data_IF_678097808575
#
_entry.id   IF_678097808575
#
_cell.length_a   1.000
_cell.length_b   1.000
_cell.length_c   1.000
_cell.angle_alpha   90.00
_cell.angle_beta   90.00
_cell.angle_gamma   90.00
#
_symmetry.space_group_name_H-M   'P 1'
#
loop_
_entity.id
_entity.type
_entity.pdbx_description
1 polymer ?
#
# COMPACT_ATOMS: atom_id res chain seq x y z
N UNK A 1 -10.92 18.60 20.75
CA UNK A 1 -9.93 17.62 21.57
C UNK A 1 -10.18 17.45 23.05
N UNK A 2 -10.15 16.38 23.63
CA UNK A 2 -10.88 15.90 24.59
C UNK A 2 -9.96 15.81 25.91
N UNK A 3 -8.77 16.51 25.79
CA UNK A 3 -7.25 16.24 26.77
C UNK A 3 -6.81 17.35 26.40
N UNK A 4 -6.72 18.42 27.32
CA UNK A 4 -5.45 19.73 26.93
C UNK A 4 -4.47 18.96 27.81
N UNK A 5 -3.27 18.79 26.25
CA UNK A 5 -1.51 18.64 26.16
C UNK A 5 -1.12 20.22 26.91
N UNK A 6 0.05 19.09 27.97
CA UNK A 6 1.17 20.47 28.22
C UNK A 6 2.91 19.95 28.00
N UNK A 7 3.41 20.63 27.52
CA UNK A 7 4.82 20.52 26.86
C UNK A 7 5.45 19.79 28.47
N UNK A 8 5.84 18.50 28.09
CA UNK A 8 6.55 18.24 28.81
C UNK A 8 8.40 18.19 28.86
N UNK A 9 8.20 18.50 27.25
CA UNK A 9 10.25 18.61 26.82
C UNK A 9 9.65 19.47 25.36
N UNK A 10 11.49 19.81 25.60
CA UNK A 10 11.40 20.52 24.13
C UNK A 10 12.94 20.87 24.29
N UNK A 11 13.48 20.29 22.35
CA UNK A 11 14.67 20.30 22.52
C UNK A 11 14.56 21.18 20.62
N UNK A 12 15.79 21.85 20.84
CA UNK A 12 16.17 22.41 19.47
C UNK A 12 17.43 22.00 19.21
N UNK A 13 17.19 21.25 17.53
CA UNK A 13 18.43 21.39 16.78
C UNK A 13 18.80 21.37 15.49
N UNK A 14 20.07 22.05 14.73
CA UNK A 14 20.44 22.67 13.73
C UNK A 14 19.17 22.08 12.44
N UNK A 15 18.61 22.74 12.35
CA UNK A 15 17.94 22.14 10.95
C UNK A 15 19.01 22.14 9.61
N UNK A 16 19.33 20.54 8.98
CA UNK A 16 19.97 20.85 7.73
C UNK A 16 19.54 21.49 6.66
N UNK A 17 20.07 22.33 5.86
CA UNK A 17 19.40 23.50 4.97
C UNK A 17 19.45 22.75 3.71
N UNK A 18 18.50 22.88 2.61
CA UNK A 18 17.51 22.48 1.46
C UNK A 18 17.06 21.04 1.71
N UNK A 19 15.89 20.66 1.95
CA UNK A 19 15.52 19.83 1.20
C UNK A 19 14.54 20.38 -0.18
N UNK A 20 14.51 19.83 -1.38
CA UNK A 20 13.59 20.30 -2.39
C UNK A 20 12.08 20.36 -1.82
N UNK A 21 10.98 21.17 -2.70
CA UNK A 21 9.84 21.13 -2.07
C UNK A 21 9.14 19.77 -1.77
N UNK A 22 8.94 20.02 -0.56
CA UNK A 22 8.48 18.95 -0.17
C UNK A 22 7.14 18.16 -0.29
N UNK A 23 7.05 16.82 -1.21
CA UNK A 23 5.53 16.83 -1.75
C UNK A 23 5.02 15.40 -0.64
N UNK A 24 3.72 16.29 0.75
CA UNK A 24 3.53 15.45 1.46
C UNK A 24 3.16 14.33 1.45
N UNK A 25 2.35 13.96 0.77
CA UNK A 25 2.26 12.13 0.26
C UNK A 25 3.34 11.61 0.20
N UNK A 26 4.50 11.96 -0.67
CA UNK A 26 5.76 11.33 -1.01
C UNK A 26 6.43 11.10 0.11
N UNK A 27 7.01 11.72 1.14
CA UNK A 27 7.62 12.18 2.09
C UNK A 27 6.66 11.21 3.42
N UNK A 28 5.54 11.34 3.38
CA UNK A 28 4.65 10.24 4.59
C UNK A 28 4.82 9.04 4.09
N UNK A 29 4.89 8.67 2.79
CA UNK A 29 4.92 7.32 2.77
C UNK A 29 6.61 6.55 2.86
N UNK A 30 7.75 7.41 2.20
CA UNK A 30 9.09 7.01 2.71
C UNK A 30 9.18 6.89 4.28
N UNK A 31 8.52 7.69 5.07
CA UNK A 31 8.31 8.15 6.55
C UNK A 31 7.89 6.45 7.15
N UNK A 32 6.94 6.47 6.59
CA UNK A 32 6.51 5.49 6.89
C UNK A 32 7.25 3.89 6.56
N UNK A 33 7.79 3.88 5.12
CA UNK A 33 8.38 2.83 4.88
C UNK A 33 9.97 2.38 5.34
N UNK A 34 10.36 3.83 5.89
CA UNK A 34 11.40 4.00 7.33
C UNK A 34 10.90 3.14 8.39
N UNK A 35 10.07 3.91 8.93
CA UNK A 35 9.49 3.60 10.54
C UNK A 35 8.89 1.88 10.78
N UNK A 36 8.27 1.33 9.41
CA UNK A 36 8.01 -0.09 8.87
C UNK A 36 9.69 -1.03 9.16
N UNK A 37 10.73 -0.46 8.85
CA UNK A 37 11.62 -1.07 8.47
C UNK A 37 12.41 -0.81 9.93
N UNK A 38 12.32 -0.16 10.63
CA UNK A 38 12.85 0.58 11.60
C UNK A 38 12.14 -0.50 13.36
N UNK A 39 11.04 -0.70 12.52
CA UNK A 39 10.23 -1.44 13.92
C UNK A 39 9.72 -3.02 13.57
N UNK A 40 10.14 -3.33 12.32
CA UNK A 40 9.73 -4.35 11.72
C UNK A 40 8.42 -4.76 11.81
N UNK A 41 7.54 -3.86 11.77
CA UNK A 41 5.94 -3.62 11.89
C UNK A 41 4.73 -3.12 11.24
N UNK A 42 3.87 -3.73 10.70
CA UNK A 42 3.35 -2.95 9.25
C UNK A 42 2.48 -2.37 10.22
N UNK A 43 2.09 -0.83 9.58
CA UNK A 43 0.49 -0.39 10.19
C UNK A 43 -0.76 -0.94 9.81
N UNK A 44 -1.98 -0.34 11.02
CA UNK A 44 -2.71 -0.60 10.69
C UNK A 44 -4.17 0.79 10.19
N UNK A 45 -4.14 1.44 9.15
CA UNK A 45 -4.09 2.47 9.08
C UNK A 45 -6.42 3.02 8.95
N UNK A 46 -6.53 4.05 9.84
CA UNK A 46 -8.15 4.09 10.27
C UNK A 46 -8.23 5.35 9.58
N UNK A 47 -9.61 5.96 9.26
CA UNK A 47 -10.10 7.00 8.71
C UNK A 47 -11.19 7.40 9.91
N UNK A 48 -10.84 8.09 10.70
CA UNK A 48 -12.99 8.99 11.18
C UNK A 48 -13.57 9.32 10.19
N UNK A 49 -14.96 9.00 10.31
CA UNK A 49 -16.30 9.02 9.69
C UNK A 49 -16.11 10.61 9.70
N UNK A 50 -16.13 11.14 8.69
CA UNK A 50 -16.24 12.79 8.40
C UNK A 50 -15.36 13.46 9.22
N UNK A 51 -14.15 12.93 9.35
CA UNK A 51 -12.76 13.77 9.78
C UNK A 51 -12.02 13.79 8.35
N UNK A 52 -11.01 14.25 8.42
CA UNK A 52 -10.14 14.64 7.29
C UNK A 52 -8.56 13.92 7.69
N UNK A 53 -8.62 13.27 9.01
CA UNK A 53 -7.90 12.54 9.71
C UNK A 53 -7.47 11.40 9.43
N UNK A 54 -6.18 11.21 8.84
CA UNK A 54 -5.88 9.91 9.46
C UNK A 54 -4.97 9.24 10.31
N UNK A 55 -5.27 8.17 11.02
CA UNK A 55 -4.60 7.46 12.04
C UNK A 55 -3.64 6.03 11.45
N UNK A 56 -2.64 5.91 11.74
CA UNK A 56 -1.53 5.03 11.37
C UNK A 56 -0.90 4.26 12.70
N UNK A 57 -1.28 3.52 12.97
CA UNK A 57 -1.30 2.60 14.18
C UNK A 57 -0.11 1.49 13.76
N UNK A 58 0.80 1.44 14.78
CA UNK A 58 1.77 0.67 14.94
C UNK A 58 0.95 -0.07 16.68
N UNK A 59 1.23 -1.24 16.70
CA UNK A 59 0.09 -2.09 17.73
C UNK A 59 1.49 -2.43 19.06
N UNK A 60 2.56 -2.92 18.45
CA UNK A 60 3.15 -4.41 18.45
C UNK A 60 4.53 -3.55 19.06
N UNK A 61 4.89 -2.04 19.09
CA UNK A 61 5.72 -1.70 19.13
C UNK A 61 6.63 -0.84 20.51
N UNK A 62 7.85 -0.80 20.59
CA UNK A 62 8.29 -0.01 21.99
C UNK A 62 9.58 0.31 21.28
N UNK A 63 9.73 1.74 21.27
CA UNK A 63 10.88 2.47 21.70
C UNK A 63 11.19 3.39 22.35
N UNK A 64 12.42 3.77 21.92
CA UNK A 64 13.06 4.94 22.28
C UNK A 64 12.92 6.35 21.97
N UNK A 65 12.28 7.81 22.46
CA UNK A 65 12.35 8.94 21.33
C UNK A 65 13.29 9.49 21.30
N UNK A 66 14.56 9.03 21.79
CA UNK A 66 15.85 9.57 21.30
C UNK A 66 16.38 9.10 19.63
N UNK A 67 16.03 7.95 20.04
CA UNK A 67 16.33 7.33 18.35
C UNK A 67 14.77 7.41 17.32
N UNK A 68 13.75 7.68 17.93
CA UNK A 68 12.98 7.86 16.98
C UNK A 68 13.31 9.29 16.68
N UNK A 69 13.57 10.20 17.16
CA UNK A 69 14.04 11.76 16.63
C UNK A 69 15.26 11.83 15.54
N UNK A 70 15.95 10.79 15.92
CA UNK A 70 17.63 10.66 14.90
C UNK A 70 16.91 10.34 13.55
N UNK A 71 16.11 9.92 13.58
CA UNK A 71 15.22 8.69 12.35
C UNK A 71 14.56 9.47 11.70
N UNK A 72 13.52 10.37 12.25
CA UNK A 72 12.43 10.62 11.83
C UNK A 72 11.98 11.97 11.90
N UNK A 73 12.49 12.88 12.74
CA UNK A 73 12.12 14.05 13.05
C UNK A 73 12.23 15.15 11.78
N UNK A 74 13.07 14.86 10.80
CA UNK A 74 13.36 15.76 9.35
C UNK A 74 11.95 15.27 8.43
N UNK A 75 11.50 14.49 8.79
CA UNK A 75 10.64 14.40 8.31
C UNK A 75 8.96 14.49 8.01
N UNK A 76 8.99 14.46 9.23
CA UNK A 76 7.88 14.76 10.17
C UNK A 76 7.78 15.81 10.37
N UNK A 77 8.70 16.65 10.43
CA UNK A 77 8.79 18.20 10.12
C UNK A 77 8.81 18.72 8.30
N UNK A 78 8.93 17.96 7.21
CA UNK A 78 8.76 18.01 6.40
C UNK A 78 7.53 17.68 5.95
N UNK A 79 6.60 17.06 6.25
CA UNK A 79 5.45 16.84 6.07
C UNK A 79 4.61 17.70 6.75
N UNK A 80 4.75 18.25 7.82
CA UNK A 80 4.03 18.87 8.72
C UNK A 80 3.74 20.51 7.92
N UNK A 81 4.70 21.14 7.51
CA UNK A 81 4.49 22.27 6.44
C UNK A 81 3.58 22.01 5.59
N UNK A 82 2.97 20.93 5.39
CA UNK A 82 1.89 21.10 4.36
C UNK A 82 0.31 20.41 4.81
N UNK A 83 0.85 19.08 5.61
CA UNK A 83 -0.10 18.42 6.38
C UNK A 83 0.08 18.02 7.91
N UNK A 84 -0.64 18.47 8.80
CA UNK A 84 -0.25 18.47 10.37
C UNK A 84 0.09 17.06 10.51
N UNK A 85 1.06 16.90 11.21
CA UNK A 85 1.28 15.09 11.37
C UNK A 85 2.06 15.36 13.13
N UNK A 86 1.99 14.66 13.72
CA UNK A 86 2.36 13.87 15.36
C UNK A 86 2.16 12.39 14.71
N UNK A 87 3.24 12.21 15.88
CA UNK A 87 3.38 10.55 16.38
C UNK A 87 2.61 10.82 17.71
N UNK A 88 1.81 9.73 18.25
CA UNK A 88 1.26 9.73 19.26
C UNK A 88 1.70 8.42 19.90
N UNK A 89 1.88 7.89 21.38
CA UNK A 89 2.53 6.46 21.69
C UNK A 89 1.78 6.82 23.18
N UNK A 90 1.76 5.61 24.13
CA UNK A 90 1.19 5.04 25.12
C UNK A 90 3.15 5.11 26.33
N UNK A 91 2.82 5.84 26.85
CA UNK A 91 3.79 5.89 27.72
C UNK A 91 3.89 4.51 29.20
N UNK A 92 4.72 4.27 30.08
CA UNK A 92 4.84 3.05 30.96
C UNK A 92 3.56 2.91 31.97
N UNK A 93 3.17 4.88 32.40
CA UNK A 93 2.27 4.95 32.95
C UNK A 93 1.04 5.33 32.38
N UNK A 94 0.58 4.08 31.91
CA UNK A 94 -0.26 4.45 30.69
C UNK A 94 -1.12 5.73 29.84
N UNK A 95 -0.03 6.81 30.10
CA UNK A 95 -0.14 8.19 29.63
C UNK A 95 -0.09 8.44 27.95
N UNK A 96 -0.80 8.75 27.09
CA UNK A 96 -0.78 9.41 25.97
C UNK A 96 0.14 10.52 25.76
N UNK A 97 1.02 10.11 24.96
CA UNK A 97 2.31 10.86 24.95
C UNK A 97 2.44 11.29 23.38
N UNK A 98 2.34 12.90 23.00
CA UNK A 98 2.21 13.32 21.35
C UNK A 98 3.95 13.97 21.16
N UNK A 99 4.25 13.31 20.49
CA UNK A 99 5.93 14.18 20.12
C UNK A 99 5.57 15.17 18.49
N UNK A 100 5.52 16.33 18.17
CA UNK A 100 6.02 17.00 17.55
C UNK A 100 7.47 17.25 16.81
N UNK A 101 7.31 17.30 15.90
CA UNK A 101 8.90 18.05 14.93
C UNK A 101 8.27 19.18 13.96
N UNK A 102 8.82 20.17 14.41
CA UNK A 102 8.43 21.82 13.70
C UNK A 102 9.69 22.26 13.20
N UNK A 103 9.84 22.99 11.74
CA UNK A 103 10.31 23.51 11.41
C UNK A 103 10.22 25.15 11.58
N UNK A 104 11.14 26.09 12.62
CA UNK A 104 11.04 27.44 12.69
C UNK A 104 12.21 28.40 12.61
N UNK A 105 12.45 28.86 11.58
CA UNK A 105 13.46 30.04 11.70
C UNK A 105 14.81 29.14 11.20
N UNK A 106 14.81 28.06 10.89
CA UNK A 106 16.02 27.79 10.55
C UNK A 106 16.54 26.23 11.28
N UNK A 107 15.78 26.60 12.36
CA UNK A 107 15.59 24.93 13.70
C UNK A 107 14.73 24.33 13.52
N UNK A 108 15.17 23.08 13.88
CA UNK A 108 13.89 21.94 14.52
C UNK A 108 14.02 22.00 15.80
N UNK A 109 12.60 22.26 16.20
CA UNK A 109 12.24 21.86 17.31
C UNK A 109 11.34 20.76 17.31
N UNK A 110 11.99 19.47 18.26
CA UNK A 110 11.00 18.29 18.76
C UNK A 110 10.80 18.59 20.61
N UNK A 111 9.30 18.59 20.28
CA UNK A 111 8.75 18.49 20.76
C UNK A 111 7.97 17.41 21.82
N UNK A 112 7.79 17.16 22.98
CA UNK A 112 7.26 16.27 23.34
C UNK A 112 5.46 17.10 24.41
N UNK A 113 4.82 16.20 24.35
CA UNK A 113 3.74 16.97 25.23
C UNK A 113 2.83 15.75 25.90
N UNK A 114 2.16 15.83 26.83
CA UNK A 114 2.06 14.88 27.85
C UNK A 114 0.67 15.44 28.73
N UNK A 115 -0.05 14.66 29.00
CA UNK A 115 -1.87 15.56 30.05
C UNK A 115 -0.81 15.74 31.01
N UNK A 116 0.23 15.13 31.95
CA UNK A 116 0.70 15.89 33.46
C UNK A 116 1.94 16.87 33.36
N UNK A 117 2.23 16.94 31.60
CA UNK A 117 3.38 17.80 31.21
C UNK A 117 4.62 17.29 32.02
N UNK A 118 4.35 15.95 31.95
CA UNK A 118 5.49 14.81 32.62
C UNK A 118 6.86 14.58 31.19
N UNK A 119 8.29 14.58 30.89
CA UNK A 119 8.14 13.58 30.22
C UNK A 119 8.79 12.05 30.09
N UNK A 120 8.96 11.28 29.44
CA UNK A 120 9.39 10.07 29.23
C UNK A 120 10.57 10.02 28.43
N UNK A 121 11.57 8.74 28.11
CA UNK A 121 12.23 8.28 27.39
C UNK A 121 11.65 7.29 26.07
N UNK A 122 10.53 6.66 26.31
CA UNK A 122 10.08 5.47 25.83
C UNK A 122 8.94 5.74 25.73
N UNK A 123 7.91 5.07 24.62
CA UNK A 123 6.77 4.74 24.28
C UNK A 123 6.64 3.14 24.11
N UNK A 124 5.19 2.58 24.02
CA UNK A 124 4.81 0.98 23.90
C UNK A 124 3.75 0.75 22.34
N UNK A 125 3.70 2.11 22.14
CA UNK A 125 2.63 2.28 21.25
C UNK A 125 3.68 3.32 20.11
N UNK A 126 3.05 3.30 18.81
CA UNK A 126 3.00 4.35 17.33
C UNK A 126 1.74 4.64 17.09
N UNK A 127 1.14 5.72 16.85
CA UNK A 127 0.82 6.30 16.25
C UNK A 127 0.93 7.54 15.33
N UNK A 128 0.84 7.47 14.30
CA UNK A 128 0.67 8.56 13.34
C UNK A 128 -0.80 9.23 12.95
N UNK A 129 -0.90 10.51 13.52
CA UNK A 129 -2.27 11.43 13.33
C UNK A 129 -1.82 12.39 12.42
N UNK A 130 -2.50 12.36 10.84
CA UNK A 130 -2.04 12.54 9.78
C UNK A 130 -3.73 13.73 9.58
N UNK A 131 -3.33 15.25 9.88
CA UNK A 131 -4.47 15.97 9.16
C UNK A 131 -4.37 16.23 8.11
N UNK A 132 -5.04 15.94 7.18
CA UNK A 132 -5.03 16.19 5.39
C UNK A 132 -5.93 17.76 5.76
N UNK A 133 -5.62 18.61 4.33
CA UNK A 133 -6.26 19.67 4.07
C UNK A 133 -7.61 19.69 4.00
N UNK A 134 -7.97 18.49 3.18
CA UNK A 134 -9.70 18.26 2.97
C UNK A 134 -10.06 16.98 2.73
N UNK A 135 -10.90 16.44 1.89
CA UNK A 135 -11.53 15.06 1.89
C UNK A 135 -10.91 14.54 0.96
N UNK A 136 -10.85 15.69 -0.09
CA UNK A 136 -10.57 15.01 -1.55
C UNK A 136 -8.77 14.94 -1.87
N UNK A 137 -8.35 14.94 -0.24
CA UNK A 137 -7.18 14.80 -0.47
C UNK A 137 -6.82 13.41 1.05
N UNK A 138 -7.82 13.35 1.96
CA UNK A 138 -7.64 12.39 3.01
C UNK A 138 -8.16 10.76 2.01
N UNK A 139 -9.32 10.92 1.52
CA UNK A 139 -9.61 10.06 1.16
C UNK A 139 -8.96 8.93 -0.49
N UNK A 140 -8.06 9.68 -1.20
CA UNK A 140 -6.87 9.24 -1.80
C UNK A 140 -5.84 8.56 -0.94
N UNK A 141 -5.60 9.16 0.28
CA UNK A 141 -4.63 8.83 0.88
C UNK A 141 -4.52 7.55 1.73
N UNK A 142 -6.25 7.70 2.08
CA UNK A 142 -6.24 6.35 2.96
C UNK A 142 -6.55 5.22 2.16
N UNK A 143 -6.99 5.16 0.65
CA UNK A 143 -7.02 4.38 -0.16
C UNK A 143 -5.43 3.70 -0.29
N UNK A 144 -4.41 4.47 -0.77
CA UNK A 144 -3.34 3.97 -0.95
C UNK A 144 -2.34 3.40 0.04
N UNK A 145 -2.47 3.77 1.81
CA UNK A 145 -2.38 3.55 2.59
C UNK A 145 -2.95 1.60 3.03
N UNK A 146 -3.94 1.80 2.73
CA UNK A 146 -4.41 0.45 3.30
C UNK A 146 -4.31 -0.15 2.26
N UNK A 147 -4.30 -0.12 0.78
CA UNK A 147 -3.95 -1.00 -0.23
C UNK A 147 -2.41 -1.16 -0.39
N UNK A 148 -1.72 -0.69 -0.30
CA UNK A 148 -0.05 -0.45 -0.29
C UNK A 148 0.57 -2.14 0.15
N UNK A 149 1.36 -2.52 -0.31
CA UNK A 149 1.77 -4.39 -0.28
C UNK A 149 3.46 -3.56 0.38
N UNK A 150 3.48 -3.14 1.81
CA UNK A 150 4.08 -2.98 2.32
C UNK A 150 5.81 -3.52 2.32
N UNK A 151 5.91 -4.98 1.59
CA UNK A 151 6.99 -5.69 1.19
C UNK A 151 7.75 -4.98 0.43
N UNK A 152 6.68 -4.30 -1.11
CA UNK A 152 7.41 -4.02 -2.42
C UNK A 152 7.50 -2.25 -2.39
N UNK A 153 6.74 -1.73 -1.63
CA UNK A 153 6.26 -0.32 -1.45
C UNK A 153 4.92 0.44 -2.26
N UNK A 154 4.45 -0.87 -2.90
CA UNK A 154 3.51 -0.75 -4.05
C UNK A 154 1.89 -0.90 -4.02
N UNK A 155 0.92 -0.09 -4.38
CA UNK A 155 -0.14 -0.25 -4.15
C UNK A 155 -0.87 -0.26 -5.52
N UNK A 156 -1.54 -0.82 -5.93
CA UNK A 156 -2.71 -1.10 -6.97
C UNK A 156 -3.69 -0.82 -6.80
N UNK A 157 -4.33 0.37 -7.03
CA UNK A 157 -5.96 1.32 -6.74
C UNK A 157 -6.57 1.63 -8.46
N UNK A 158 -8.18 2.05 -7.99
CA UNK A 158 -8.48 2.86 -8.97
C UNK A 158 -8.29 3.84 -9.38
N UNK A 159 -8.63 4.20 -10.78
CA UNK A 159 -8.14 4.92 -11.70
C UNK A 159 -8.68 6.17 -11.01
N UNK A 160 -9.72 6.24 -10.13
CA UNK A 160 -9.91 7.46 -9.84
C UNK A 160 -9.05 8.37 -8.84
N UNK A 161 -8.29 7.63 -8.28
CA UNK A 161 -6.75 7.79 -7.47
C UNK A 161 -5.82 8.36 -8.08
N UNK A 162 -5.81 8.24 -9.30
CA UNK A 162 -4.29 8.26 -10.24
C UNK A 162 -3.99 10.02 -9.92
N UNK A 163 -4.80 10.86 -9.80
CA UNK A 163 -4.57 12.15 -10.29
C UNK A 163 -3.82 12.43 -8.51
N UNK A 164 -4.09 12.02 -7.54
CA UNK A 164 -3.65 12.32 -6.45
C UNK A 164 -1.85 11.58 -6.18
N UNK A 165 -1.98 10.23 -7.28
CA UNK A 165 -0.65 9.86 -7.17
C UNK A 165 0.55 10.67 -8.06
N UNK A 166 -0.09 11.14 -9.07
CA UNK A 166 0.77 12.06 -9.93
C UNK A 166 1.30 13.37 -8.99
N UNK A 167 0.16 14.05 -8.76
CA UNK A 167 0.45 15.56 -7.46
C UNK A 167 1.22 15.09 -6.60
N UNK A 168 1.16 13.95 -5.79
CA UNK A 168 1.89 13.23 -5.13
C UNK A 168 3.35 12.75 -5.82
N UNK A 169 3.55 12.80 -6.96
CA UNK A 169 5.37 11.60 -7.61
C UNK A 169 4.82 10.74 -6.86
N UNK A 170 4.00 9.96 -6.91
CA UNK A 170 3.95 8.24 -6.51
C UNK A 170 3.40 7.65 -7.76
N UNK A 171 3.07 8.24 -8.95
CA UNK A 171 2.23 7.45 -9.76
C UNK A 171 3.67 6.43 -10.32
N UNK A 172 3.44 5.07 -10.38
CA UNK A 172 4.46 4.46 -11.16
C UNK A 172 4.00 3.77 -12.16
N UNK A 173 4.89 3.64 -13.43
CA UNK A 173 4.72 3.28 -14.96
C UNK A 173 4.12 3.87 -15.97
N UNK A 174 4.62 3.91 -17.33
CA UNK A 174 3.19 4.33 -18.42
C UNK A 174 2.41 3.37 -18.87
N UNK A 175 1.25 3.38 -18.49
CA UNK A 175 0.53 3.18 -19.80
C UNK A 175 -1.30 3.32 -19.46
N UNK A 176 -2.00 3.67 -20.00
CA UNK A 176 -3.55 4.26 -19.42
C UNK A 176 -4.34 2.82 -19.98
N UNK A 177 -3.80 1.54 -20.07
CA UNK A 177 -4.12 0.06 -20.19
C UNK A 177 -4.43 -0.81 -19.65
N UNK A 178 -3.69 -0.41 -18.23
CA UNK A 178 -4.25 -1.14 -16.81
C UNK A 178 -5.73 -0.80 -16.30
N UNK A 179 -6.00 -2.21 -16.07
CA UNK A 179 -7.22 -1.92 -14.65
C UNK A 179 -7.48 -1.73 -13.93
N UNK A 180 -5.70 -1.22 -12.99
CA UNK A 180 -5.89 -0.43 -11.96
C UNK A 180 -4.53 0.50 -12.45
N UNK A 181 -4.49 1.62 -11.27
CA UNK A 181 -3.14 2.73 -11.14
C UNK A 181 -2.20 2.11 -10.40
N UNK A 182 -1.50 2.33 -10.58
CA UNK A 182 -0.19 1.85 -9.68
C UNK A 182 0.46 3.07 -9.30
N UNK A 183 0.78 2.81 -8.03
CA UNK A 183 1.95 3.79 -6.92
C UNK A 183 2.63 3.41 -5.75
N UNK A 184 3.64 3.99 -5.56
CA UNK A 184 4.98 3.61 -4.48
C UNK A 184 5.75 4.59 -4.50
N UNK A 185 6.48 4.31 -3.57
CA UNK A 185 7.96 5.03 -3.64
C UNK A 185 9.28 4.81 -4.72
N UNK A 186 9.07 4.17 -5.44
CA UNK A 186 10.09 3.74 -6.46
C UNK A 186 9.34 3.89 -8.04
N UNK A 187 10.55 4.63 -8.68
CA UNK A 187 9.73 5.08 -10.32
C UNK A 187 9.49 4.54 -11.16
N UNK A 188 10.33 3.16 -10.64
CA UNK A 188 10.61 2.01 -12.21
C UNK A 188 9.68 0.76 -10.94
N UNK A 189 8.77 0.40 -11.06
CA UNK A 189 8.37 -0.68 -10.36
C UNK A 189 8.07 -1.89 -11.77
N UNK A 190 8.93 -2.88 -10.87
CA UNK A 190 8.77 -4.48 -11.92
C UNK A 190 7.10 -5.17 -11.97
N UNK A 191 7.20 -6.20 -13.23
CA UNK A 191 5.65 -6.52 -13.30
C UNK A 191 5.07 -7.37 -12.26
N UNK A 192 6.31 -8.23 -11.69
CA UNK A 192 6.35 -8.76 -10.79
C UNK A 192 5.60 -8.35 -9.23
N UNK A 193 6.07 -7.09 -9.16
CA UNK A 193 6.15 -6.71 -7.97
C UNK A 193 4.75 -5.57 -7.79
N UNK A 194 3.82 -5.28 -9.45
CA UNK A 194 2.84 -4.71 -9.37
C UNK A 194 1.70 -5.85 -9.47
N UNK A 195 1.98 -7.21 -9.69
CA UNK A 195 1.05 -8.16 -9.94
C UNK A 195 1.09 -8.41 -8.18
N UNK A 196 2.28 -8.48 -7.08
CA UNK A 196 2.40 -8.66 -5.67
C UNK A 196 1.70 -7.65 -5.00
N UNK A 197 1.51 -6.20 -5.54
CA UNK A 197 0.68 -5.51 -5.29
C UNK A 197 -1.28 -5.63 -4.75
N UNK A 198 -1.60 -6.66 -6.41
CA UNK A 198 -2.54 -6.57 -6.04
C UNK A 198 -3.35 -7.76 -5.09
N UNK A 199 -4.54 -7.57 -4.44
CA UNK A 199 -5.07 -8.03 -3.12
C UNK A 199 -5.74 -8.98 -3.94
N UNK A 200 -6.42 -10.17 -3.19
CA UNK A 200 -7.53 -11.07 -3.89
C UNK A 200 -8.68 -10.89 -4.52
N UNK A 201 -9.41 -9.65 -4.27
CA UNK A 201 -10.59 -9.53 -4.53
C UNK A 201 -10.53 -8.47 -6.54
N UNK A 202 -9.21 -7.88 -6.15
CA UNK A 202 -8.67 -6.92 -7.49
C UNK A 202 -8.42 -8.30 -8.51
N UNK A 203 -7.44 -9.65 -7.84
CA UNK A 203 -7.18 -10.73 -9.00
C UNK A 203 -8.53 -11.26 -9.51
N UNK A 204 -9.69 -11.50 -8.35
CA UNK A 204 -10.78 -11.76 -8.85
C UNK A 204 -11.34 -10.78 -9.95
N UNK A 205 -11.58 -9.85 -10.17
CA UNK A 205 -12.25 -8.46 -10.98
C UNK A 205 -11.20 -8.55 -11.97
N UNK A 206 -9.95 -9.02 -12.14
CA UNK A 206 -9.41 -9.55 -13.32
C UNK A 206 -9.62 -10.69 -14.01
N UNK A 207 -9.80 -11.60 -13.53
CA UNK A 207 -10.77 -12.95 -13.80
C UNK A 207 -12.25 -12.92 -14.40
N UNK A 208 -12.73 -12.10 -13.59
CA UNK A 208 -13.84 -11.80 -14.28
C UNK A 208 -14.15 -10.88 -15.65
N UNK A 209 -12.69 -9.60 -15.23
CA UNK A 209 -12.77 -8.99 -16.78
C UNK A 209 -12.82 -9.64 -17.98
N UNK A 210 -11.98 -10.78 -17.49
CA UNK A 210 -11.66 -11.72 -19.07
C UNK A 210 -12.50 -12.67 -19.22
N UNK A 211 -13.05 -13.95 -18.21
CA UNK A 211 -13.79 -14.47 -18.25
C UNK A 211 -15.16 -14.13 -19.00
N UNK A 212 -15.63 -13.30 -18.09
CA UNK A 212 -17.26 -12.94 -18.87
C UNK A 212 -17.32 -11.61 -19.86
N UNK A 213 -16.64 -10.51 -19.61
CA UNK A 213 -16.90 -9.42 -20.42
C UNK A 213 -15.90 -9.68 -21.25
N UNK A 214 -15.05 -10.49 -21.60
CA UNK A 214 -13.80 -11.08 -22.45
C UNK A 214 -13.10 -9.83 -23.15
N UNK A 215 -12.43 -9.14 -21.74
CA UNK A 215 -11.72 -8.08 -21.63
C UNK A 215 -10.26 -8.87 -20.81
N UNK A 216 -8.78 -8.02 -21.68
CA UNK A 216 -8.25 -8.72 -21.29
C UNK A 216 -7.17 -7.42 -20.66
N UNK A 217 -6.85 -6.91 -19.91
CA UNK A 217 -6.18 -5.86 -18.78
C UNK A 217 -4.47 -6.44 -19.27
N UNK A 218 -3.46 -5.45 -19.38
CA UNK A 218 -1.68 -5.44 -18.97
C UNK A 218 -1.47 -6.34 -17.82
N UNK A 219 -2.31 -6.75 -17.07
CA UNK A 219 -1.91 -7.22 -15.91
C UNK A 219 -1.63 -8.66 -16.36
N UNK A 220 -2.65 -9.25 -17.05
CA UNK A 220 -2.42 -10.38 -17.77
C UNK A 220 -0.83 -10.65 -18.42
N UNK A 221 -0.63 -10.00 -19.36
CA UNK A 221 0.95 -10.04 -19.66
C UNK A 221 2.01 -9.66 -18.82
N UNK A 222 1.90 -8.87 -18.19
CA UNK A 222 2.63 -9.16 -16.65
C UNK A 222 2.80 -10.47 -16.04
N UNK A 223 1.53 -11.29 -15.90
CA UNK A 223 1.26 -12.58 -15.52
C UNK A 223 1.86 -13.58 -16.30
N UNK A 224 1.51 -13.83 -17.76
CA UNK A 224 2.47 -14.09 -18.42
C UNK A 224 3.54 -14.58 -18.76
N UNK A 225 4.43 -13.04 -18.69
CA UNK A 225 5.63 -13.38 -18.41
C UNK A 225 6.61 -13.76 -16.85
N UNK A 226 5.81 -13.65 -16.20
CA UNK A 226 6.16 -13.48 -14.91
C UNK A 226 6.11 -15.58 -14.63
N UNK A 227 4.77 -16.01 -15.35
CA UNK A 227 4.92 -17.69 -15.26
C UNK A 227 5.97 -17.84 -16.28
N UNK A 228 5.76 -17.86 -17.46
CA UNK A 228 6.95 -17.77 -17.98
C UNK A 228 8.13 -17.99 -17.86
N UNK A 229 8.93 -16.88 -17.02
CA UNK A 229 10.18 -17.11 -16.83
C UNK A 229 10.38 -17.56 -15.56
N UNK A 230 9.15 -18.41 -14.90
CA UNK A 230 9.23 -19.05 -13.67
C UNK A 230 9.42 -18.09 -11.67
N UNK A 231 8.87 -17.19 -12.39
CA UNK A 231 9.01 -15.69 -11.28
C UNK A 231 8.39 -15.30 -10.34
N UNK A 232 6.75 -15.67 -10.98
CA UNK A 232 5.64 -15.66 -10.61
C UNK A 232 5.45 -16.03 -8.77
N UNK A 233 5.56 -14.65 -8.29
CA UNK A 233 5.33 -14.67 -6.85
C UNK A 233 3.57 -14.79 -6.46
N UNK A 234 3.46 -15.58 -5.24
CA UNK A 234 1.77 -16.00 -4.48
C UNK A 234 1.38 -15.86 -5.81
N UNK A 235 1.23 -17.60 -6.44
CA UNK A 235 0.72 -18.56 -7.73
C UNK A 235 -0.74 -18.70 -7.31
N UNK A 236 -0.63 -18.96 -5.74
CA UNK A 236 -1.97 -20.30 -5.18
C UNK A 236 -2.88 -19.22 -5.53
N UNK A 237 -2.72 -17.27 -4.80
CA UNK A 237 -3.50 -16.72 -4.99
C UNK A 237 -4.32 -16.65 -6.38
N UNK A 238 -3.54 -15.97 -7.19
CA UNK A 238 -3.83 -16.52 -8.87
C UNK A 238 -4.88 -17.48 -9.12
N UNK A 239 -4.23 -18.50 -8.72
CA UNK A 239 -5.16 -20.18 -8.87
C UNK A 239 -6.87 -20.18 -7.61
N UNK A 240 -6.66 -19.31 -6.72
CA UNK A 240 -7.76 -19.32 -5.98
C UNK A 240 -8.94 -18.05 -6.83
N UNK A 241 -8.33 -17.08 -7.04
CA UNK A 241 -9.08 -16.39 -7.26
C UNK A 241 -9.97 -16.77 -9.07
N UNK A 242 -9.35 -17.53 -9.66
CA UNK A 242 -9.66 -17.91 -11.28
C UNK A 242 -10.51 -18.93 -10.39
N UNK A 243 -10.03 -20.06 -9.22
CA UNK A 243 -11.56 -20.95 -9.07
C UNK A 243 -12.94 -20.21 -8.64
N UNK A 244 -12.84 -19.72 -7.72
CA UNK A 244 -14.12 -18.31 -7.26
C UNK A 244 -14.45 -17.74 -8.71
N UNK A 245 -13.83 -17.57 -9.79
CA UNK A 245 -14.57 -16.69 -10.49
C UNK A 245 -15.88 -18.12 -11.58
N UNK A 246 -14.24 -19.20 -12.02
CA UNK A 246 -15.16 -20.41 -12.76
C UNK A 246 -16.22 -20.86 -11.97
N UNK A 247 -16.26 -20.98 -10.69
CA UNK A 247 -17.14 -21.38 -9.97
C UNK A 247 -18.50 -20.44 -9.99
N UNK A 248 -18.60 -19.08 -9.94
CA UNK A 248 -19.50 -18.44 -9.61
C UNK A 248 -20.12 -17.94 -11.15
N UNK A 249 -19.30 -18.02 -12.19
CA UNK A 249 -20.05 -18.11 -13.81
C UNK A 249 -20.05 -19.39 -13.97
N UNK A 250 -20.24 -20.05 -13.30
CA UNK A 250 -20.82 -21.77 -13.73
C UNK A 250 -19.73 -22.62 -14.59
N UNK A 251 -18.29 -22.19 -14.94
CA UNK A 251 -17.56 -22.75 -15.62
C UNK A 251 -17.37 -24.51 -15.31
N UNK A 252 -17.62 -25.31 -16.25
CA UNK A 252 -17.34 -27.13 -15.76
C UNK A 252 -15.57 -27.04 -16.33
N UNK A 253 -14.77 -27.87 -15.24
CA UNK A 253 -13.64 -28.49 -16.06
C UNK A 253 -13.71 -29.91 -16.34
N UNK A 254 -13.32 -30.64 -17.26
CA UNK A 254 -13.22 -31.82 -17.51
C UNK A 254 -11.97 -32.17 -17.52
N UNK A 255 -11.85 -33.13 -16.50
CA UNK A 255 -9.83 -33.48 -16.84
C UNK A 255 -10.01 -34.88 -16.64
N UNK A 256 -9.72 -35.39 -17.71
CA UNK A 256 -9.26 -37.11 -18.01
C UNK A 256 -8.11 -37.17 -18.83
N UNK A 257 -7.43 -38.34 -18.73
CA UNK A 257 -6.08 -38.83 -18.31
C UNK A 257 -5.40 -38.03 -19.26
N UNK A 258 -5.83 -37.96 -20.67
CA UNK A 258 -5.44 -37.60 -22.07
C UNK A 258 -5.86 -35.75 -22.84
N UNK A 259 -6.52 -35.83 -21.56
CA UNK A 259 -7.73 -34.25 -22.12
C UNK A 259 -8.36 -33.13 -21.43
N UNK A 260 -8.24 -32.29 -21.42
CA UNK A 260 -9.01 -31.62 -21.01
C UNK A 260 -9.86 -30.71 -21.63
N UNK A 261 -10.96 -30.60 -21.06
CA UNK A 261 -11.85 -29.40 -21.44
C UNK A 261 -12.75 -28.62 -20.48
N UNK A 262 -12.80 -27.64 -20.99
CA UNK A 262 -13.66 -26.09 -19.92
C UNK A 262 -15.00 -25.90 -21.03
N UNK A 263 -15.73 -25.88 -20.29
CA UNK A 263 -17.32 -25.12 -20.58
C UNK A 263 -17.30 -24.24 -19.99
N UNK A 264 -18.15 -23.38 -20.79
CA UNK A 264 -18.88 -22.26 -19.94
C UNK A 264 -20.55 -22.04 -19.24
N UNK A 265 -21.26 -21.99 -18.26
CA UNK A 265 -22.21 -21.67 -17.92
C UNK A 265 -23.54 -22.30 -19.05
N UNK A 266 -23.14 -22.19 -20.57
CA UNK A 266 -23.98 -22.24 -21.50
C UNK A 266 -23.92 -23.92 -22.35
N UNK A 267 -22.94 -24.55 -21.87
CA UNK A 267 -22.80 -25.89 -21.74
C UNK A 267 -21.65 -25.50 -23.38
N UNK A 268 -21.22 -24.45 -24.02
CA UNK A 268 -20.25 -24.40 -25.05
C UNK A 268 -18.63 -25.02 -24.70
N UNK A 269 -17.86 -25.61 -25.66
CA UNK A 269 -16.43 -25.72 -24.72
C UNK A 269 -15.64 -24.38 -25.30
N UNK A 270 -14.76 -24.03 -24.66
CA UNK A 270 -14.01 -23.51 -24.95
C UNK A 270 -12.44 -23.66 -25.47
N UNK A 271 -12.03 -23.35 -26.09
CA UNK A 271 -10.72 -23.51 -26.82
C UNK A 271 -9.95 -22.11 -26.72
N UNK A 272 -8.89 -22.53 -25.24
CA UNK A 272 -7.89 -21.93 -25.27
C UNK A 272 -6.86 -22.29 -26.16
N UNK A 273 -6.00 -21.69 -27.26
CA UNK A 273 -4.81 -22.44 -27.70
C UNK A 273 -3.59 -22.18 -26.88
N UNK A 274 -2.40 -22.57 -26.55
CA UNK A 274 -1.15 -22.40 -25.64
C UNK A 274 -0.52 -22.04 -27.08
N UNK A 275 -1.04 -21.41 -28.10
CA UNK A 275 -0.34 -20.89 -29.43
C UNK A 275 -0.05 -19.42 -29.32
N UNK A 276 -0.45 -18.74 -27.68
CA UNK A 276 0.13 -17.55 -27.36
C UNK A 276 -0.76 -15.97 -27.53
N UNK A 277 -1.58 -16.01 -28.13
CA UNK A 277 -2.30 -14.94 -28.91
C UNK A 277 -2.92 -14.17 -27.87
N UNK A 278 -2.92 -14.68 -27.04
CA UNK A 278 -3.84 -13.77 -25.80
C UNK A 278 -3.18 -14.41 -24.00
N UNK A 279 -2.66 -13.39 -23.62
CA UNK A 279 -1.85 -13.60 -22.26
C UNK A 279 -2.87 -14.09 -21.31
N UNK A 280 -4.18 -13.73 -20.90
CA UNK A 280 -5.08 -13.82 -20.24
C UNK A 280 -5.48 -15.63 -20.33
N UNK A 281 -5.69 -15.74 -21.51
CA UNK A 281 -6.42 -17.40 -21.92
C UNK A 281 -4.90 -18.19 -21.74
N UNK A 282 -3.50 -17.60 -21.79
CA UNK A 282 -2.33 -18.54 -21.73
C UNK A 282 -2.14 -18.71 -20.54
N UNK A 283 -2.57 -17.58 -19.58
CA UNK A 283 -2.11 -17.46 -17.94
C UNK A 283 -2.93 -18.41 -17.40
N UNK A 284 -4.12 -18.41 -17.91
CA UNK A 284 -5.36 -19.42 -17.42
C UNK A 284 -5.23 -21.00 -17.20
N UNK A 285 -4.68 -21.09 -19.02
CA UNK A 285 -3.84 -22.49 -18.81
C UNK A 285 -2.85 -22.79 -18.26
N UNK A 286 -1.90 -22.31 -17.58
CA UNK A 286 -0.84 -22.18 -17.53
C UNK A 286 -0.98 -22.56 -16.03
N UNK A 287 -2.28 -21.79 -15.22
CA UNK A 287 -2.32 -22.18 -13.79
C UNK A 287 -3.59 -23.45 -13.59
N UNK A 288 -4.06 -23.37 -14.72
CA UNK A 288 -5.04 -24.84 -14.13
C UNK A 288 -4.21 -26.03 -14.93
N UNK A 289 -2.81 -25.52 -15.36
CA UNK A 289 -2.52 -27.32 -15.70
C UNK A 289 -0.60 -26.63 -15.79
N UNK A 290 0.07 -26.66 -14.79
CA UNK A 290 1.65 -25.93 -14.52
C UNK A 290 2.59 -27.09 -15.20
N UNK A 291 1.79 -28.03 -15.19
CA UNK A 291 2.68 -29.04 -15.83
C UNK A 291 2.89 -29.22 -17.69
N UNK A 292 3.88 -28.77 -18.38
CA UNK A 292 4.39 -29.21 -19.06
C UNK A 292 4.18 -30.70 -19.77
N UNK A 293 3.40 -31.31 -20.09
CA UNK A 293 3.40 -32.33 -20.17
C UNK A 293 4.95 -32.47 -21.81
N UNK A 294 5.97 -32.61 -21.32
CA UNK A 294 7.22 -33.53 -22.49
C UNK A 294 6.86 -34.73 -23.15
#
# INVERSE_FOLDING_TARGET
MLHSYQEASRMQIPFPKHVAKAIPGRELLLLLCGVNHWLEEEPSVYSVSQGKSLFILYRNVAFHIDDFWELFALSMANIDKTWSICALGTAQNQETVRLLSQEKDGSLSLIQQSLSGKSTSSLETLCFQVDCPDQETSDPLYSLLTSINWRVGLAALDWKDADFLRQQKLFIGPDPGGFYCYGGTESDGSFGDCLLSLNFMQKIALWNAFLKDGFEPIEFEWLAEEIAEDTLSNRMEWELALYQVMEQLHFRLINQEKAFELFDASGRRLYFGADGRKAAAWSLLKILFPLNYQ
#
